data_IF_249283416196
#
_entry.id   IF_249283416196
#
_cell.length_a   1.000
_cell.length_b   1.000
_cell.length_c   1.000
_cell.angle_alpha   90.00
_cell.angle_beta   90.00
_cell.angle_gamma   90.00
#
_symmetry.space_group_name_H-M   'P 1'
#
loop_
_entity.id
_entity.type
_entity.pdbx_description
1 polymer ?
#
# COMPACT_ATOMS: atom_id res chain seq x y z
N UNK A 1 -11.07 3.32 -1.43
CA UNK A 1 -9.99 3.54 -0.96
C UNK A 1 -9.16 2.00 -0.54
N UNK A 2 -8.37 1.07 -1.78
CA UNK A 2 -7.61 0.46 -1.17
C UNK A 2 -6.32 1.24 -0.52
N UNK A 3 -5.24 0.50 0.07
CA UNK A 3 -3.65 0.78 0.14
C UNK A 3 -2.85 1.17 -0.46
N UNK A 4 -3.51 1.32 -1.47
CA UNK A 4 -2.95 1.92 -3.12
C UNK A 4 -3.44 2.89 -3.69
N UNK A 5 -4.65 3.18 -3.34
CA UNK A 5 -5.50 3.50 -4.15
C UNK A 5 -5.03 5.56 -4.81
N UNK A 6 -3.96 6.17 -3.84
CA UNK A 6 -3.82 7.24 -3.91
C UNK A 6 -2.54 7.09 -5.09
N UNK A 7 -1.72 6.23 -4.85
CA UNK A 7 -0.49 6.05 -6.11
C UNK A 7 -0.82 5.61 -7.54
N UNK A 8 -2.44 4.58 -7.32
CA UNK A 8 -2.98 4.04 -8.88
C UNK A 8 -3.35 4.93 -9.29
N UNK A 9 -3.86 6.18 -8.47
CA UNK A 9 -4.14 7.33 -9.14
C UNK A 9 -3.62 8.24 -9.62
N UNK A 10 -1.76 8.72 -9.06
CA UNK A 10 -1.42 9.00 -9.69
C UNK A 10 -0.91 8.63 -11.48
N UNK A 11 -0.85 9.67 -12.42
CA UNK A 11 -0.37 8.94 -13.60
C UNK A 11 0.42 8.49 -13.94
N UNK A 12 1.76 9.24 -13.27
CA UNK A 12 3.14 8.94 -13.76
C UNK A 12 3.44 7.21 -12.90
N UNK A 13 2.80 7.35 -11.74
CA UNK A 13 2.76 6.00 -10.80
C UNK A 13 2.28 4.48 -11.68
N UNK A 14 0.81 5.42 -11.56
CA UNK A 14 -0.05 4.30 -12.45
C UNK A 14 0.59 3.24 -14.10
N UNK A 15 1.19 4.60 -14.46
CA UNK A 15 1.94 4.23 -16.03
C UNK A 15 3.07 3.63 -15.54
N UNK A 16 4.15 3.74 -14.88
CA UNK A 16 5.27 2.95 -14.86
C UNK A 16 5.20 2.02 -13.93
N UNK A 17 3.93 1.41 -13.20
CA UNK A 17 3.25 -0.11 -12.64
C UNK A 17 2.56 -1.01 -13.67
N UNK A 18 1.67 -0.16 -14.19
CA UNK A 18 0.62 -0.70 -15.34
C UNK A 18 1.42 -0.87 -16.62
N UNK A 19 2.62 -0.04 -17.30
CA UNK A 19 3.28 -0.87 -18.13
C UNK A 19 4.57 -1.76 -18.00
N UNK A 20 4.76 -1.97 -16.97
CA UNK A 20 5.66 -3.58 -16.43
C UNK A 20 5.48 -4.54 -15.90
N UNK A 21 4.08 -4.29 -15.01
CA UNK A 21 3.63 -5.15 -14.47
C UNK A 21 1.62 -5.34 -14.64
N UNK A 22 1.38 -7.11 -14.94
CA UNK A 22 0.22 -7.28 -14.21
C UNK A 22 -0.56 -7.10 -12.97
N UNK A 23 -1.19 -6.32 -12.29
CA UNK A 23 -0.53 -6.14 -10.44
C UNK A 23 -1.95 -7.19 -10.25
N UNK A 24 -1.69 -7.93 -9.09
CA UNK A 24 -3.03 -8.53 -8.52
C UNK A 24 -3.19 -7.99 -7.29
N UNK A 25 -3.81 -7.08 -7.02
CA UNK A 25 -4.25 -6.71 -5.40
C UNK A 25 -5.24 -7.92 -4.83
N UNK A 26 -4.43 -8.61 -3.25
CA UNK A 26 -4.25 -9.37 -2.26
C UNK A 26 -5.42 -8.43 -1.38
N UNK A 27 -6.63 -8.99 -1.09
CA UNK A 27 -7.62 -8.46 0.24
C UNK A 27 -7.09 -9.52 1.47
N UNK A 28 -7.18 -9.30 1.93
CA UNK A 28 -7.39 -10.10 4.00
C UNK A 28 -8.27 -10.92 3.67
N UNK A 29 -8.67 -12.24 4.66
CA UNK A 29 -10.31 -12.59 4.54
C UNK A 29 -11.11 -11.76 5.21
N UNK A 30 -12.22 -11.04 4.25
CA UNK A 30 -12.80 -10.39 5.31
C UNK A 30 -12.88 -8.89 5.15
N UNK A 31 -11.55 -8.44 4.32
CA UNK A 31 -11.48 -7.30 3.96
C UNK A 31 -11.69 -7.00 2.70
N UNK A 32 -12.16 -7.39 1.83
CA UNK A 32 -13.01 -6.92 0.60
C UNK A 32 -14.12 -6.42 0.62
N UNK A 33 -14.63 -5.47 -0.12
CA UNK A 33 -15.68 -4.33 -0.60
C UNK A 33 -16.60 -5.21 -0.66
N UNK A 34 -18.02 -5.24 0.72
CA UNK A 34 -19.09 -6.09 0.60
C UNK A 34 -18.94 -7.23 1.48
N UNK A 35 -17.77 -7.79 2.18
CA UNK A 35 -17.81 -8.98 2.76
C UNK A 35 -18.61 -8.98 3.91
N UNK A 36 -19.06 -10.19 4.07
CA UNK A 36 -19.82 -11.01 4.94
C UNK A 36 -19.46 -10.63 6.27
N UNK A 37 -19.82 -10.73 7.53
CA UNK A 37 -19.18 -10.51 8.74
C UNK A 37 -18.66 -12.38 9.01
N UNK A 38 -17.42 -12.66 9.11
CA UNK A 38 -16.66 -14.09 9.26
C UNK A 38 -17.44 -14.20 10.30
N UNK A 39 -17.90 -15.96 10.57
CA UNK A 39 -18.86 -15.99 11.85
C UNK A 39 -17.66 -16.41 13.07
N UNK A 40 -17.91 -15.76 14.25
CA UNK A 40 -17.74 -16.35 15.43
C UNK A 40 -16.39 -17.06 16.10
N UNK A 41 -17.31 -18.12 15.47
CA UNK A 41 -16.65 -19.87 15.69
C UNK A 41 -15.75 -19.93 14.65
N UNK A 42 -15.85 -19.46 13.74
CA UNK A 42 -14.49 -19.73 12.42
C UNK A 42 -12.58 -19.50 12.85
N UNK A 43 -12.25 -20.16 13.14
CA UNK A 43 -10.90 -19.49 13.78
C UNK A 43 -10.08 -18.33 13.27
N UNK A 44 -9.49 -17.76 14.01
CA UNK A 44 -8.93 -16.35 13.22
C UNK A 44 -7.17 -17.23 12.78
N UNK A 45 -6.70 -16.81 11.38
CA UNK A 45 -6.10 -17.29 10.97
C UNK A 45 -4.49 -16.48 11.74
N UNK A 46 -3.48 -17.40 11.56
CA UNK A 46 -2.23 -16.81 11.88
C UNK A 46 -1.15 -16.07 11.00
N UNK A 47 -0.48 -15.74 11.35
CA UNK A 47 0.34 -14.89 10.44
C UNK A 47 0.98 -15.41 9.07
N UNK A 48 1.00 -17.13 9.89
CA UNK A 48 1.86 -17.69 8.78
C UNK A 48 0.77 -18.60 7.97
N UNK A 49 -0.27 -18.46 8.21
CA UNK A 49 -1.80 -18.91 7.44
C UNK A 49 -2.02 -17.97 6.56
N UNK A 50 -1.63 -16.29 7.06
CA UNK A 50 -2.11 -15.21 6.11
C UNK A 50 -0.71 -15.11 4.46
N UNK A 51 0.61 -15.37 5.08
CA UNK A 51 1.19 -15.93 4.03
C UNK A 51 1.45 -17.04 3.32
N UNK A 52 0.76 -18.15 3.98
CA UNK A 52 0.45 -19.27 2.90
C UNK A 52 -0.59 -18.52 2.15
N UNK A 53 -1.94 -18.11 2.39
CA UNK A 53 -3.01 -17.70 1.57
C UNK A 53 -2.05 -16.84 0.22
N UNK A 54 -1.24 -16.56 0.44
CA UNK A 54 -0.43 -15.42 -1.12
C UNK A 54 0.22 -16.82 -1.37
N UNK A 55 0.67 -17.46 -1.17
CA UNK A 55 1.15 -19.09 -1.92
C UNK A 55 -0.13 -19.42 -2.60
N UNK A 56 -0.84 -19.95 -2.20
CA UNK A 56 -2.67 -19.94 -2.74
C UNK A 56 -2.80 -19.09 -3.77
N UNK A 57 -2.98 -17.90 -4.01
CA UNK A 57 -3.39 -16.90 -4.75
C UNK A 57 -2.32 -17.01 -6.18
N UNK A 58 -0.92 -17.23 -5.71
CA UNK A 58 -0.18 -17.52 -6.50
C UNK A 58 -0.09 -18.88 -7.87
N UNK A 59 -0.23 -19.79 -6.69
CA UNK A 59 -0.94 -21.13 -7.09
C UNK A 59 -2.23 -21.34 -8.19
N UNK A 60 -2.81 -20.30 -7.84
CA UNK A 60 -4.43 -20.75 -8.66
C UNK A 60 -4.25 -19.72 -9.61
N UNK A 61 -3.42 -18.78 -9.65
CA UNK A 61 -3.18 -18.22 -10.97
C UNK A 61 -1.98 -18.61 -11.67
N UNK A 62 -1.56 -19.61 -11.38
CA UNK A 62 0.00 -20.26 -12.26
C UNK A 62 0.91 -18.98 -12.30
N UNK A 63 1.52 -18.55 -11.18
CA UNK A 63 2.36 -17.61 -10.72
C UNK A 63 3.02 -17.66 -10.28
N UNK A 64 4.10 -17.78 -11.29
CA UNK A 64 5.91 -18.71 -10.83
C UNK A 64 6.37 -17.52 -9.72
N UNK A 65 7.05 -16.79 -10.56
CA UNK A 65 8.11 -15.69 -9.29
C UNK A 65 7.38 -14.15 -9.36
N UNK A 66 7.15 -13.35 -8.30
CA UNK A 66 6.29 -12.31 -8.32
C UNK A 66 7.63 -11.32 -7.82
N UNK A 67 6.46 -9.60 -8.01
CA UNK A 67 7.09 -9.02 -7.34
C UNK A 67 5.99 -8.19 -6.13
N UNK A 68 6.87 -8.61 -4.66
CA UNK A 68 5.95 -7.86 -3.81
C UNK A 68 5.34 -6.69 -3.45
N UNK A 69 4.63 -5.90 -3.26
CA UNK A 69 4.34 -4.42 -2.78
C UNK A 69 3.38 -4.70 -1.63
N UNK A 70 4.05 -4.12 -0.49
CA UNK A 70 3.13 -4.16 0.96
C UNK A 70 3.19 -2.84 1.82
N UNK A 71 2.08 -2.95 2.23
CA UNK A 71 2.09 -1.36 3.60
C UNK A 71 1.40 -2.31 4.45
N UNK A 72 2.55 -1.73 5.76
CA UNK A 72 2.46 -2.19 7.01
C UNK A 72 1.87 -3.27 7.42
N UNK A 73 0.68 -3.85 8.02
CA UNK A 73 0.58 -5.20 8.30
C UNK A 73 0.99 -6.39 6.76
N UNK A 74 0.87 -5.37 5.41
CA UNK A 74 0.62 -5.99 4.09
C UNK A 74 2.67 -6.37 3.98
N UNK A 75 2.92 -5.52 4.37
CA UNK A 75 4.87 -4.93 4.55
C UNK A 75 5.26 -6.65 4.88
N UNK A 76 4.71 -6.85 6.10
CA UNK A 76 5.36 -8.00 7.45
C UNK A 76 4.67 -9.45 6.41
N UNK A 77 3.54 -9.27 6.15
CA UNK A 77 2.64 -10.88 5.57
C UNK A 77 3.44 -11.28 4.16
N UNK A 78 3.89 -10.50 3.63
CA UNK A 78 5.23 -10.48 2.30
C UNK A 78 6.35 -10.56 3.05
N UNK A 79 6.46 -9.76 3.87
CA UNK A 79 8.51 -10.04 4.42
C UNK A 79 8.44 -11.81 4.66
N UNK A 80 7.70 -12.25 6.02
CA UNK A 80 7.40 -13.32 5.81
C UNK A 80 6.76 -14.51 4.85
N UNK A 81 6.33 -14.10 3.74
CA UNK A 81 5.98 -14.85 2.53
C UNK A 81 7.57 -14.94 1.71
N UNK A 82 7.98 -14.19 1.93
CA UNK A 82 9.27 -13.68 0.96
C UNK A 82 10.51 -14.77 1.73
N UNK A 83 10.39 -14.81 3.12
CA UNK A 83 11.51 -15.54 4.19
C UNK A 83 10.89 -16.92 3.74
N UNK A 84 9.72 -17.48 3.87
CA UNK A 84 9.19 -19.06 3.46
C UNK A 84 9.44 -19.53 2.15
N UNK A 85 8.88 -18.64 0.69
CA UNK A 85 8.99 -18.75 -0.40
C UNK A 85 10.09 -17.98 -1.14
N UNK A 86 11.34 -18.09 -0.59
CA UNK A 86 12.34 -17.29 -1.04
C UNK A 86 12.23 -17.61 -3.03
N UNK A 87 12.12 -18.71 -3.66
CA UNK A 87 11.99 -18.56 -5.37
C UNK A 87 11.31 -18.00 -5.60
N UNK A 88 9.70 -17.44 -4.87
CA UNK A 88 8.62 -17.26 -5.62
C UNK A 88 8.54 -15.51 -5.22
N UNK A 89 9.45 -14.88 -4.59
CA UNK A 89 9.82 -13.35 -4.75
C UNK A 89 11.01 -13.35 -5.32
N UNK A 90 10.63 -12.03 -6.92
CA UNK A 90 12.24 -11.37 -7.15
C UNK A 90 12.48 -10.20 -6.61
N UNK A 91 11.53 -9.65 -6.17
CA UNK A 91 12.17 -8.36 -5.23
C UNK A 91 10.34 -7.92 -4.01
N UNK A 92 10.59 -7.07 -3.04
CA UNK A 92 9.58 -6.55 -2.57
C UNK A 92 10.06 -5.18 -2.50
N UNK A 93 8.99 -4.07 -2.45
CA UNK A 93 8.77 -2.59 -2.52
C UNK A 93 7.92 -2.65 -1.14
N UNK A 94 8.25 -2.02 0.48
CA UNK A 94 7.55 -2.14 1.74
C UNK A 94 7.44 -0.62 1.79
N UNK A 95 6.40 -0.60 2.66
CA UNK A 95 5.43 0.50 3.36
C UNK A 95 5.59 0.40 4.24
N UNK A 96 6.23 1.77 5.28
CA UNK A 96 5.89 1.56 6.91
C UNK A 96 6.14 0.19 7.34
N UNK A 97 7.04 -0.66 7.10
CA UNK A 97 7.11 -2.13 7.25
C UNK A 97 7.51 -2.24 8.98
N UNK A 98 6.67 -3.69 9.52
CA UNK A 98 6.84 -4.16 10.76
C UNK A 98 7.83 -5.44 10.69
N UNK A 99 8.90 -5.48 11.49
CA UNK A 99 9.48 -6.70 11.47
C UNK A 99 10.00 -7.37 12.90
N UNK A 100 9.86 -6.78 13.45
CA UNK A 100 9.50 -7.25 15.55
C UNK A 100 8.76 -7.84 15.73
N UNK A 101 8.33 -8.55 17.35
CA UNK A 101 7.51 -9.00 17.80
C UNK A 101 6.36 -7.26 18.48
N UNK A 102 4.81 -7.10 18.81
CA UNK A 102 4.79 -6.56 19.44
C UNK A 102 5.38 -5.93 20.87
N UNK A 103 5.44 -4.82 20.76
CA UNK A 103 6.38 -4.00 21.99
C UNK A 103 4.95 -4.23 23.38
N UNK A 104 5.31 -4.37 24.28
CA UNK A 104 3.96 -4.11 25.78
C UNK A 104 2.98 -3.09 25.28
N UNK A 105 4.22 -1.71 25.24
CA UNK A 105 3.02 -0.89 24.86
C UNK A 105 2.18 -0.55 23.23
N UNK A 106 2.74 -1.50 22.40
CA UNK A 106 1.91 -1.59 21.51
C UNK A 106 0.60 -3.00 21.56
N UNK A 107 1.00 -3.56 22.18
CA UNK A 107 0.22 -4.93 22.85
C UNK A 107 -0.94 -4.55 23.52
N UNK A 108 -0.45 -3.68 24.56
CA UNK A 108 -1.47 -3.03 25.27
C UNK A 108 -2.51 -2.42 24.37
N UNK A 109 -1.94 -1.16 23.30
CA UNK A 109 -2.82 0.04 22.42
C UNK A 109 -3.78 -0.66 21.57
N UNK A 110 -3.07 -1.99 21.03
CA UNK A 110 -3.66 -3.05 20.34
C UNK A 110 -4.78 -3.75 20.63
N UNK A 111 -4.61 -4.17 22.17
CA UNK A 111 -5.63 -4.89 22.88
C UNK A 111 -6.89 -3.84 23.41
N UNK A 112 -6.65 -2.71 23.70
CA UNK A 112 -7.69 -1.56 23.88
C UNK A 112 -8.30 -1.05 22.73
N UNK A 113 -8.08 -1.04 21.43
CA UNK A 113 -8.81 -0.93 20.10
C UNK A 113 -9.46 -2.19 19.67
N UNK A 114 -8.93 -3.30 19.77
CA UNK A 114 -9.26 -4.64 20.27
C UNK A 114 -10.28 -4.53 20.78
N UNK A 115 -10.96 -4.93 21.92
CA UNK A 115 -11.67 -4.48 22.96
C UNK A 115 -12.54 -3.15 22.39
N UNK A 116 -12.29 -2.64 22.39
CA UNK A 116 -12.98 -1.26 21.78
C UNK A 116 -14.06 -1.61 20.55
N UNK A 117 -13.27 -2.15 19.54
CA UNK A 117 -14.01 -2.70 18.28
C UNK A 117 -14.67 -3.85 18.46
N UNK A 118 -14.69 -4.69 19.66
CA UNK A 118 -15.22 -6.04 19.68
C UNK A 118 -16.63 -5.50 20.65
N UNK A 119 -16.54 -4.26 21.48
CA UNK A 119 -17.78 -4.18 22.26
C UNK A 119 -18.33 -3.07 21.79
N UNK A 120 -17.82 -1.97 21.39
CA UNK A 120 -18.74 -0.43 20.40
C UNK A 120 -18.24 -0.66 18.89
N UNK A 121 -18.15 -1.70 18.03
CA UNK A 121 -17.45 -1.69 16.64
C UNK A 121 -16.88 -0.73 16.11
N UNK A 122 -17.33 -0.34 15.01
CA UNK A 122 -16.36 0.70 14.34
C UNK A 122 -17.19 2.29 14.65
N UNK A 123 -16.67 2.38 15.43
CA UNK A 123 -17.34 3.51 16.29
C UNK A 123 -16.01 4.80 16.16
N UNK A 124 -16.43 5.82 16.31
CA UNK A 124 -15.42 7.55 15.88
C UNK A 124 -14.26 6.69 16.32
N UNK A 125 -13.99 7.10 18.13
CA UNK A 125 -12.96 6.46 18.51
C UNK A 125 -12.01 5.47 17.73
N UNK A 126 -12.20 4.21 17.70
CA UNK A 126 -11.39 3.66 16.92
C UNK A 126 -11.16 3.80 15.62
N UNK A 127 -12.12 4.65 14.91
CA UNK A 127 -11.40 5.43 13.19
C UNK A 127 -10.47 5.87 14.10
N UNK A 128 -10.53 7.04 14.43
CA UNK A 128 -9.40 8.17 15.17
C UNK A 128 -8.49 7.46 15.33
N UNK A 129 -8.49 6.23 15.99
CA UNK A 129 -6.97 5.57 17.13
C UNK A 129 -6.55 4.79 15.55
N UNK A 130 -7.43 4.00 14.41
CA UNK A 130 -6.98 3.86 13.64
C UNK A 130 -6.41 5.07 12.13
N UNK A 131 -6.85 6.22 12.20
CA UNK A 131 -6.00 7.01 11.37
C UNK A 131 -5.15 7.70 11.98
N UNK A 132 -4.98 7.17 13.52
CA UNK A 132 -3.94 8.02 14.01
C UNK A 132 -2.50 7.13 13.70
N UNK A 133 -2.56 5.81 13.72
CA UNK A 133 -1.85 5.34 13.10
C UNK A 133 -1.07 5.35 12.05
N UNK A 134 -1.72 5.26 10.51
CA UNK A 134 -1.99 5.50 9.40
C UNK A 134 -1.64 6.59 8.71
N UNK A 135 -2.00 8.22 9.62
CA UNK A 135 -1.96 9.45 8.89
C UNK A 135 -0.72 10.00 10.33
N UNK A 136 0.06 11.02 8.88
CA UNK A 136 0.73 12.15 9.81
C UNK A 136 -0.80 12.91 10.83
N UNK A 137 0.09 14.08 11.65
CA UNK A 137 -1.14 14.68 12.45
C UNK A 137 -1.18 16.06 11.68
N UNK A 138 -0.87 16.11 10.27
CA UNK A 138 -1.05 17.78 9.61
C UNK A 138 -2.20 17.38 8.53
N UNK A 139 -2.06 15.79 8.21
CA UNK A 139 -3.12 15.73 7.22
C UNK A 139 -4.46 15.34 7.56
N UNK A 140 -4.55 14.41 9.23
CA UNK A 140 -5.80 14.90 9.91
C UNK A 140 -6.22 15.91 10.23
N UNK A 141 -5.75 17.05 10.13
CA UNK A 141 -6.46 18.35 10.71
C UNK A 141 -6.20 18.20 12.12
N UNK A 142 -6.41 19.58 12.35
CA UNK A 142 -6.47 19.86 14.23
C UNK A 142 -7.72 21.05 14.22
N UNK A 143 -8.04 21.24 15.30
CA UNK A 143 -9.07 22.38 15.72
C UNK A 143 -9.43 23.51 14.93
N UNK A 144 -8.12 23.64 14.36
CA UNK A 144 -7.72 24.88 13.28
C UNK A 144 -7.97 24.48 11.78
N UNK A 145 -7.25 23.46 11.05
CA UNK A 145 -7.42 23.21 10.15
C UNK A 145 -8.09 21.48 9.78
N UNK A 146 -8.86 21.86 8.33
CA UNK A 146 -9.64 21.10 8.35
C UNK A 146 -9.03 19.99 7.55
N UNK A 147 -9.75 18.17 8.08
CA UNK A 147 -9.17 17.28 7.71
C UNK A 147 -9.05 17.31 6.02
N UNK A 148 -7.60 16.52 5.68
CA UNK A 148 -7.71 16.39 4.34
C UNK A 148 -8.69 15.09 3.50
N UNK A 149 -9.07 15.51 2.26
CA UNK A 149 -10.08 14.66 1.46
C UNK A 149 -9.54 12.79 1.94
N UNK A 150 -8.05 12.75 2.22
CA UNK A 150 -7.83 11.10 2.16
C UNK A 150 -7.91 10.74 3.47
N UNK A 151 -8.10 11.48 4.26
CA UNK A 151 -8.93 11.28 5.71
C UNK A 151 -9.93 10.97 5.48
N UNK A 152 -10.72 11.51 5.07
CA UNK A 152 -12.24 11.95 5.30
C UNK A 152 -12.60 10.40 4.02
N UNK A 153 -11.94 10.26 3.35
CA UNK A 153 -12.07 9.00 2.29
C UNK A 153 -11.97 7.75 3.15
N UNK A 154 -10.88 7.70 3.87
CA UNK A 154 -10.49 6.80 4.41
C UNK A 154 -11.30 6.28 5.88
N UNK A 155 -11.89 7.66 6.98
CA UNK A 155 -13.04 7.32 7.58
C UNK A 155 -14.34 6.73 6.83
N UNK A 156 -14.68 6.95 5.82
CA UNK A 156 -15.75 6.39 5.24
C UNK A 156 -16.07 5.35 4.87
N UNK A 157 -14.57 4.44 4.65
CA UNK A 157 -14.38 3.66 4.30
C UNK A 157 -14.33 2.61 5.69
N UNK A 158 -13.50 2.74 6.43
CA UNK A 158 -13.62 2.05 7.77
C UNK A 158 -15.54 1.87 8.19
N UNK A 159 -16.40 2.67 7.64
CA UNK A 159 -17.88 3.03 7.74
C UNK A 159 -18.23 1.67 7.04
N UNK A 160 -17.92 1.11 5.77
CA UNK A 160 -18.58 0.31 5.43
C UNK A 160 -17.70 -1.53 5.49
N UNK A 161 -16.81 -0.93 6.11
CA UNK A 161 -15.76 -2.66 6.79
C UNK A 161 -16.32 -3.22 7.91
N UNK A 162 -17.03 -4.63 8.19
CA UNK A 162 -17.14 -5.06 8.51
C UNK A 162 -16.39 -5.06 10.11
N UNK A 163 -16.79 -5.02 11.23
CA UNK A 163 -16.11 -4.67 12.56
C UNK A 163 -15.39 -5.69 13.24
N UNK A 164 -15.92 -7.31 13.18
CA UNK A 164 -15.22 -7.93 13.10
C UNK A 164 -14.67 -8.48 12.37
N UNK A 165 -14.41 -8.47 11.14
CA UNK A 165 -13.21 -8.75 10.40
C UNK A 165 -12.14 -8.03 10.75
N UNK A 166 -12.23 -6.96 10.95
CA UNK A 166 -11.06 -5.96 11.02
C UNK A 166 -10.53 -6.29 12.46
N UNK A 167 -11.57 -7.02 13.48
CA UNK A 167 -11.18 -7.53 14.85
C UNK A 167 -10.17 -8.60 14.65
N UNK A 168 -10.57 -9.43 13.95
CA UNK A 168 -9.74 -10.84 13.88
C UNK A 168 -8.48 -10.80 13.12
N UNK A 169 -8.67 -9.53 12.01
CA UNK A 169 -7.22 -9.30 11.80
C UNK A 169 -6.30 -8.26 11.86
N UNK A 170 -6.93 -7.55 13.39
CA UNK A 170 -5.75 -7.16 14.06
C UNK A 170 -5.49 -7.52 15.18
N UNK A 171 -6.51 -9.14 15.53
CA UNK A 171 -6.05 -10.18 16.74
C UNK A 171 -4.47 -11.17 16.24
N UNK A 172 -4.69 -11.12 14.41
CA UNK A 172 -3.56 -11.77 13.89
C UNK A 172 -2.71 -11.44 13.84
N UNK A 173 -2.83 -9.99 13.69
CA UNK A 173 -0.96 -9.13 13.54
C UNK A 173 -0.65 -9.06 14.79
N UNK A 174 -1.38 -9.10 16.45
CA UNK A 174 -0.94 -8.85 17.55
C UNK A 174 -0.02 -10.16 17.89
N UNK A 175 -0.57 -11.22 17.40
CA UNK A 175 0.16 -12.80 17.54
C UNK A 175 1.88 -12.70 16.18
N UNK A 176 2.21 -11.96 15.75
CA UNK A 176 3.75 -11.98 14.98
C UNK A 176 4.46 -11.94 15.81
N UNK A 177 5.16 -12.72 15.33
CA UNK A 177 6.46 -12.75 15.82
C UNK A 177 7.60 -12.07 15.09
N UNK A 178 8.93 -11.53 15.70
CA UNK A 178 9.98 -11.34 15.07
C UNK A 178 10.80 -12.03 13.74
N UNK A 179 10.97 -11.05 12.71
CA UNK A 179 11.28 -11.63 11.59
C UNK A 179 12.98 -11.16 11.40
N UNK A 180 13.69 -10.40 12.95
CA UNK A 180 15.00 -10.23 12.53
C UNK A 180 15.86 -11.20 12.09
N UNK A 181 16.32 -12.03 12.06
CA UNK A 181 16.87 -13.53 11.88
C UNK A 181 16.21 -14.17 10.53
N UNK A 182 15.03 -14.04 10.12
CA UNK A 182 14.78 -14.63 8.53
C UNK A 182 15.33 -13.57 7.44
N UNK A 183 15.20 -12.19 7.75
CA UNK A 183 15.88 -10.75 7.25
C UNK A 183 17.09 -10.53 7.15
N UNK A 184 17.70 -11.22 7.69
CA UNK A 184 19.32 -11.84 7.36
C UNK A 184 19.65 -12.58 6.20
N UNK A 185 18.61 -13.69 6.41
CA UNK A 185 18.49 -14.56 5.08
C UNK A 185 18.10 -14.16 3.39
N UNK A 186 17.38 -13.17 3.90
CA UNK A 186 17.05 -12.16 2.77
C UNK A 186 17.78 -12.00 1.88
N UNK A 187 17.75 -12.48 0.62
CA UNK A 187 18.56 -12.17 -0.31
C UNK A 187 17.93 -11.14 -1.36
N UNK A 188 16.86 -10.78 -1.56
CA UNK A 188 15.82 -10.37 -2.12
C UNK A 188 15.76 -8.51 -2.19
N UNK A 189 15.99 -8.16 -3.80
CA UNK A 189 16.65 -6.28 -3.10
C UNK A 189 15.04 -5.93 -2.45
N UNK A 190 15.25 -4.92 -2.03
CA UNK A 190 14.36 -4.47 -0.54
C UNK A 190 14.28 -3.38 -1.01
N UNK A 191 13.07 -2.50 -1.42
CA UNK A 191 12.70 -1.11 -1.60
C UNK A 191 11.89 -0.85 -0.27
N UNK A 192 12.23 0.03 0.76
CA UNK A 192 11.87 0.31 2.04
C UNK A 192 11.30 2.31 1.49
N UNK A 193 10.03 2.15 2.00
CA UNK A 193 9.67 3.92 2.07
C UNK A 193 9.20 3.60 3.47
N UNK A 194 9.39 4.91 3.76
CA UNK A 194 8.61 5.72 5.06
C UNK A 194 8.59 7.06 5.81
N UNK A 195 7.48 7.29 6.07
CA UNK A 195 7.01 8.28 6.47
C UNK A 195 8.17 9.03 7.41
N UNK A 196 8.55 10.13 7.61
CA UNK A 196 9.18 10.71 9.38
C UNK A 196 8.12 10.77 10.25
N UNK A 197 7.14 11.12 9.92
CA UNK A 197 6.09 11.04 11.05
C UNK A 197 5.12 9.48 11.08
N UNK A 198 6.12 8.56 10.77
CA UNK A 198 5.68 7.42 10.98
C UNK A 198 5.29 6.36 11.83
N UNK A 199 4.18 5.99 12.78
CA UNK A 199 4.95 5.17 14.13
C UNK A 199 5.43 4.14 14.10
N UNK A 200 6.09 3.84 12.52
CA UNK A 200 6.89 2.65 12.50
C UNK A 200 8.14 2.74 12.22
N UNK A 201 8.56 4.38 12.25
CA UNK A 201 9.77 4.89 11.56
C UNK A 201 10.98 4.15 12.62
N UNK A 202 10.91 3.99 13.15
CA UNK A 202 11.95 3.04 14.45
C UNK A 202 11.87 1.49 13.70
N UNK A 203 10.88 1.00 13.76
CA UNK A 203 10.65 -0.45 12.51
C UNK A 203 11.01 -0.43 11.31
N UNK A 204 11.17 0.39 10.38
CA UNK A 204 11.62 0.50 9.21
C UNK A 204 13.28 0.67 9.12
N UNK A 205 13.42 1.64 10.02
CA UNK A 205 15.03 1.75 10.09
C UNK A 205 15.43 0.60 10.86
N UNK A 206 14.94 -0.07 11.68
CA UNK A 206 15.90 -1.08 12.16
C UNK A 206 15.90 -2.00 11.05
N UNK A 207 14.46 -2.96 10.50
CA UNK A 207 14.17 -3.24 9.58
C UNK A 207 15.64 -3.48 8.53
N UNK A 208 16.14 -2.23 8.05
CA UNK A 208 17.18 -1.79 6.99
C UNK A 208 18.56 -2.13 7.83
N UNK A 209 18.72 -1.81 9.11
CA UNK A 209 19.91 -2.52 9.33
C UNK A 209 20.22 -3.86 9.61
N UNK A 210 19.28 -4.46 9.38
CA UNK A 210 19.23 -5.96 9.26
C UNK A 210 19.42 -6.80 8.08
N UNK A 211 18.55 -6.11 6.97
CA UNK A 211 18.93 -6.23 5.77
C UNK A 211 20.41 -6.13 5.29
N UNK A 212 20.94 -6.84 4.41
CA UNK A 212 22.24 -6.36 3.28
C UNK A 212 21.92 -5.53 2.83
N UNK A 213 22.96 -4.15 3.08
CA UNK A 213 22.78 -2.97 2.68
C UNK A 213 23.14 -3.15 1.11
N UNK A 214 23.83 -3.84 0.33
CA UNK A 214 23.60 -4.39 -1.32
C UNK A 214 22.50 -4.45 -1.82
N UNK A 215 21.67 -5.06 -0.88
CA UNK A 215 20.14 -5.66 -1.57
C UNK A 215 19.12 -4.52 -1.30
N UNK A 216 19.15 -3.65 0.14
CA UNK A 216 18.21 -3.00 0.83
C UNK A 216 18.35 -1.52 0.38
N UNK A 217 17.42 -0.68 0.26
CA UNK A 217 17.23 0.72 -0.15
C UNK A 217 16.04 1.78 0.76
N UNK A 218 16.68 2.55 1.89
CA UNK A 218 15.58 2.92 2.42
C UNK A 218 15.24 4.59 1.93
N UNK A 219 14.21 4.90 1.75
CA UNK A 219 13.88 5.91 1.36
C UNK A 219 12.89 6.90 2.67
N UNK A 220 13.26 8.15 3.23
CA UNK A 220 12.27 8.72 4.28
C UNK A 220 11.83 9.57 3.45
N UNK A 221 10.32 9.56 3.40
CA UNK A 221 9.67 10.78 3.25
C UNK A 221 9.05 11.74 4.18
N UNK A 222 9.76 13.07 3.79
CA UNK A 222 9.65 14.13 4.90
C UNK A 222 7.74 14.28 4.82
N UNK A 223 7.51 15.16 6.28
CA UNK A 223 6.37 15.22 6.41
C UNK A 223 4.89 14.23 6.33
N UNK A 224 5.55 13.30 6.28
CA UNK A 224 4.39 11.70 6.04
C UNK A 224 4.68 11.37 7.01
N UNK A 225 2.91 10.44 7.07
CA UNK A 225 2.70 9.63 7.76
C UNK A 225 2.94 7.99 7.54
N UNK A 226 2.78 7.21 7.90
CA UNK A 226 2.57 5.67 7.83
C UNK A 226 1.94 5.86 6.27
N UNK A 227 1.34 5.58 5.63
CA UNK A 227 0.56 5.27 4.17
C UNK A 227 1.28 6.44 3.34
N UNK A 228 2.52 6.53 3.11
CA UNK A 228 3.12 7.60 1.78
C UNK A 228 2.81 7.25 0.36
N UNK A 229 2.12 5.86 0.21
CA UNK A 229 0.96 5.07 -1.19
C UNK A 229 0.12 6.19 -1.20
N UNK A 230 -0.52 6.82 -0.08
CA UNK A 230 -1.53 8.06 -0.03
C UNK A 230 -1.62 9.64 -0.02
N UNK A 231 -0.79 9.69 0.92
CA UNK A 231 0.06 11.23 1.44
C UNK A 231 0.96 11.63 0.28
N UNK A 232 1.77 11.20 -0.05
CA UNK A 232 2.74 11.05 -1.09
C UNK A 232 3.25 10.10 -2.40
N UNK A 233 2.59 9.63 -2.50
CA UNK A 233 2.74 9.22 -3.40
C UNK A 233 3.89 9.38 -4.45
N UNK A 234 4.01 10.85 -4.83
CA UNK A 234 5.23 11.61 -6.07
C UNK A 234 6.40 11.21 -5.61
N UNK A 235 6.35 11.26 -4.04
CA UNK A 235 7.58 10.70 -3.66
C UNK A 235 8.27 9.19 -3.84
N UNK A 236 7.24 8.14 -3.67
CA UNK A 236 7.52 7.36 -4.43
C UNK A 236 8.29 6.61 -5.73
N UNK A 237 7.50 7.75 -7.05
CA UNK A 237 8.02 7.42 -8.20
C UNK A 237 9.86 7.38 -8.75
N UNK A 238 10.41 8.11 -8.53
CA UNK A 238 11.65 8.09 -8.80
C UNK A 238 12.48 7.07 -7.83
N UNK A 239 12.57 6.82 -6.69
CA UNK A 239 13.19 5.46 -6.18
C UNK A 239 12.70 3.83 -6.71
N UNK A 240 11.00 4.27 -7.25
CA UNK A 240 10.65 2.51 -7.78
C UNK A 240 10.92 2.37 -8.93
N UNK A 241 11.44 3.89 -9.98
CA UNK A 241 12.00 3.67 -11.23
C UNK A 241 13.21 3.12 -10.87
N UNK A 242 14.30 3.75 -10.58
CA UNK A 242 15.22 2.94 -10.18
C UNK A 242 16.07 1.59 -9.70
N UNK A 243 14.36 1.05 -8.70
CA UNK A 243 14.41 0.20 -8.56
C UNK A 243 14.20 -0.93 -9.38
N UNK A 244 13.30 -0.94 -9.87
CA UNK A 244 12.65 -1.49 -11.85
C UNK A 244 14.27 -1.34 -12.51
N UNK A 245 14.53 -0.74 -12.58
CA UNK A 245 15.80 -0.66 -13.27
C UNK A 245 16.88 -1.49 -13.06
N UNK A 246 17.18 -1.00 -12.13
CA UNK A 246 18.00 -2.74 -11.50
C UNK A 246 17.15 -4.45 -11.53
N UNK A 247 16.16 -4.29 -12.29
CA UNK A 247 15.38 -5.56 -13.00
C UNK A 247 15.68 -5.19 -14.56
N UNK A 248 16.02 -4.55 -14.79
CA UNK A 248 16.31 -4.41 -16.21
C UNK A 248 14.71 -4.09 -17.05
N UNK A 249 13.43 -3.64 -15.83
CA UNK A 249 12.52 -2.88 -16.37
C UNK A 249 12.53 -1.55 -16.12
N UNK A 250 12.80 -1.03 -17.54
CA UNK A 250 12.45 0.22 -18.46
C UNK A 250 11.10 0.60 -18.37
N UNK A 251 10.48 1.74 -18.31
CA UNK A 251 10.21 2.96 -18.93
C UNK A 251 10.72 3.14 -19.97
N UNK A 252 10.91 2.75 -21.48
CA UNK A 252 11.14 3.60 -22.50
C UNK A 252 10.52 5.18 -22.13
N UNK A 253 11.39 6.14 -22.08
CA UNK A 253 11.00 7.41 -22.00
C UNK A 253 10.27 7.49 -23.65
N UNK A 254 9.19 8.51 -23.50
CA UNK A 254 8.49 8.79 -24.10
C UNK A 254 9.16 10.41 -24.52
N UNK A 255 10.64 9.88 -25.23
CA UNK A 255 11.22 11.40 -25.30
C UNK A 255 11.95 10.52 -26.72
N UNK A 256 11.28 10.38 -27.80
CA UNK A 256 11.90 10.50 -29.44
C UNK A 256 10.91 10.75 -30.11
N UNK A 257 10.21 12.06 -29.90
CA UNK A 257 9.97 12.56 -31.13
C UNK A 257 11.32 13.24 -31.83
N UNK A 258 11.83 12.12 -32.32
CA UNK A 258 12.53 12.27 -33.76
C UNK A 258 11.66 11.02 -34.76
N UNK A 259 11.02 12.01 -35.75
CA UNK A 259 10.21 11.84 -36.83
C UNK A 259 11.31 11.06 -37.88
N UNK A 260 11.54 9.23 -37.41
CA UNK A 260 12.23 8.50 -38.68
C UNK A 260 12.31 7.33 -38.01
N UNK A 261 10.97 6.56 -38.08
CA UNK A 261 11.28 5.12 -38.49
C UNK A 261 10.10 4.25 -38.37
N UNK A 262 9.35 3.53 -39.43
CA UNK A 262 7.98 3.16 -39.49
C UNK A 262 7.65 1.37 -39.14
N UNK A 263 8.53 1.50 -38.00
CA UNK A 263 8.55 -0.09 -37.37
C UNK A 263 7.98 -0.18 -35.66
N UNK A 264 7.87 0.96 -35.00
CA UNK A 264 7.18 0.53 -33.31
C UNK A 264 5.84 0.33 -33.39
N UNK A 265 5.78 -0.67 -32.59
CA UNK A 265 4.45 -1.02 -31.97
C UNK A 265 3.15 0.06 -31.91
N UNK A 266 1.85 -0.28 -32.28
CA UNK A 266 0.71 0.51 -32.32
C UNK A 266 0.65 1.42 -31.01
N UNK A 267 1.18 2.36 -30.34
CA UNK A 267 0.67 3.42 -29.60
C UNK A 267 -0.90 3.80 -29.85
N UNK A 268 -2.22 3.19 -29.13
CA UNK A 268 -3.07 4.11 -29.63
C UNK A 268 -2.50 5.85 -29.22
N UNK A 269 -3.28 6.96 -29.92
CA UNK A 269 -2.37 7.66 -29.60
C UNK A 269 -3.78 8.28 -28.62
N UNK A 270 -2.94 9.36 -27.61
CA UNK A 270 -4.17 10.08 -26.22
C UNK A 270 -5.35 10.71 -26.85
N UNK A 271 -5.21 11.15 -27.99
CA UNK A 271 -6.27 12.08 -28.87
C UNK A 271 -7.42 11.37 -29.04
N UNK A 272 -7.18 10.06 -29.20
CA UNK A 272 -8.21 8.96 -30.06
C UNK A 272 -9.15 8.64 -28.29
N UNK A 273 -8.50 8.91 -26.59
CA UNK A 273 -9.03 9.07 -25.85
C UNK A 273 -9.76 10.24 -25.55
N UNK A 274 -10.01 11.67 -26.38
CA UNK A 274 -10.23 12.88 -26.18
C UNK A 274 -12.75 12.07 -26.64
N UNK A 275 -13.09 13.07 -25.59
CA UNK A 275 -14.44 12.84 -25.75
C UNK A 275 -15.15 13.09 -27.26
N UNK A 276 -14.73 13.75 -27.77
CA UNK A 276 -14.67 14.50 -29.48
C UNK A 276 -14.53 13.04 -30.51
N UNK A 277 -13.32 12.24 -30.18
CA UNK A 277 -12.45 11.28 -30.93
C UNK A 277 -13.93 10.02 -30.73
N UNK A 278 -14.25 9.95 -29.40
CA UNK A 278 -15.15 8.66 -29.05
C UNK A 278 -16.68 9.09 -29.54
N UNK A 279 -17.08 10.41 -30.01
CA UNK A 279 -18.26 10.61 -30.68
C UNK A 279 -19.21 11.13 -29.90
N UNK A 280 -18.55 11.12 -28.54
CA UNK A 280 -19.72 12.08 -27.19
C UNK A 280 -19.97 13.69 -27.22
N UNK A 281 -20.62 13.46 -27.55
CA UNK A 281 -20.88 15.52 -27.60
C UNK A 281 -21.21 15.71 -26.05
N UNK A 282 -20.43 16.04 -25.12
CA UNK A 282 -20.81 16.94 -24.45
C UNK A 282 -20.91 18.44 -24.34
N UNK A 283 -21.82 18.57 -23.71
CA UNK A 283 -21.78 19.98 -23.98
C UNK A 283 -21.53 20.52 -23.04
N UNK A 284 -20.76 21.95 -22.83
CA UNK A 284 -20.17 22.61 -22.31
C UNK A 284 -20.89 23.48 -21.33
N UNK A 285 -20.96 23.06 -19.91
CA UNK A 285 -21.59 24.54 -18.83
C UNK A 285 -20.76 25.56 -18.64
N UNK A 286 -21.55 26.74 -19.04
CA UNK A 286 -21.06 28.21 -19.13
C UNK A 286 -21.11 28.32 -17.88
N UNK A 287 -20.25 28.32 -16.87
CA UNK A 287 -20.40 29.25 -15.92
C UNK A 287 -19.84 30.17 -16.14
N UNK A 288 -20.62 31.40 -15.88
CA UNK A 288 -19.96 33.06 -15.74
C UNK A 288 -19.49 33.03 -14.86
N UNK A 289 -17.84 33.47 -14.62
CA UNK A 289 -17.42 33.77 -13.70
C UNK A 289 -17.24 35.35 -13.83
N UNK A 290 -18.14 36.15 -13.24
CA UNK A 290 -17.32 37.76 -13.67
C UNK A 290 -16.03 38.22 -12.48
N UNK A 291 -15.06 38.18 -13.15
CA UNK A 291 -14.04 39.20 -12.72
C UNK A 291 -14.43 40.66 -13.03
N UNK A 292 -14.14 41.72 -11.31
CA UNK A 292 -14.51 42.68 -11.40
C UNK A 292 -12.76 43.25 -11.26
N UNK A 293 -12.40 43.93 -12.29
CA UNK A 293 -10.93 44.73 -11.98
C UNK A 293 -10.88 45.56 -10.82
#
# INVERSE_FOLDING_TARGET
>A
MSCFQGLLFCPEAASLLLHNFCIYHISPPGHELGAAPISPNAPVPSVDDLADQVADVLDFFGLGSVMCFGVTAGAYILTLFAAKYRERVLGLILVSPLCKAPTWTEWLYSKVTSNLLYYYGMCGLVKDCLLQRYFSKEVRGCSELPESDIVQACRSLLDQRQSMNVWRFVQTMNERYDLTEQLKQLQCRTLIFVGENSQFHTEAVHMTSKLDGRYCALVEVQACGSLVTEEQPHAMLIPMEYFFMGYGLYRPSQLDCSPRSPLSPFCISPELLSPESMGVKLKPIKTRVRLEV
#
